data_IF_398770036618
#
_entry.id   IF_398770036618
#
_cell.length_a   1.000
_cell.length_b   1.000
_cell.length_c   1.000
_cell.angle_alpha   90.00
_cell.angle_beta   90.00
_cell.angle_gamma   90.00
#
_symmetry.space_group_name_H-M   'P 1'
#
loop_
_entity.id
_entity.type
_entity.pdbx_description
1 polymer ?
#
# COMPACT_ATOMS: atom_id res chain seq x y z
N UNK A 1 -14.93 -12.55 -21.67
CA UNK A 1 -14.43 -12.95 -23.04
C UNK A 1 -12.85 -13.65 -22.79
N UNK A 2 -12.84 -15.06 -23.27
CA UNK A 2 -11.55 -14.81 -23.30
C UNK A 2 -11.06 -14.75 -24.35
N UNK A 3 -9.55 -14.06 -24.79
CA UNK A 3 -9.04 -13.91 -25.74
C UNK A 3 -8.24 -14.90 -26.35
N UNK A 4 -8.70 -15.31 -27.14
CA UNK A 4 -7.90 -16.18 -28.06
C UNK A 4 -6.20 -15.82 -28.41
N UNK A 5 -5.42 -15.07 -27.70
CA UNK A 5 -4.27 -15.12 -27.31
C UNK A 5 -3.22 -14.86 -26.13
N UNK A 6 -1.65 -15.33 -26.60
CA UNK A 6 -1.55 -14.97 -25.48
C UNK A 6 -1.63 -13.49 -24.91
N UNK A 7 -1.83 -13.00 -23.95
CA UNK A 7 -1.60 -11.76 -23.13
C UNK A 7 -0.29 -11.03 -23.12
N UNK A 8 0.59 -10.10 -23.95
CA UNK A 8 1.73 -9.43 -23.23
C UNK A 8 1.49 -8.00 -22.54
N UNK A 9 2.05 -8.59 -20.79
CA UNK A 9 2.69 -7.53 -20.04
C UNK A 9 3.99 -6.56 -19.87
N UNK A 10 3.63 -5.41 -19.91
CA UNK A 10 5.15 -4.93 -20.03
C UNK A 10 5.34 -4.79 -18.08
N UNK A 11 6.68 -5.56 -17.78
CA UNK A 11 6.21 -5.26 -16.50
C UNK A 11 8.24 -4.58 -16.41
N UNK A 12 7.72 -4.23 -14.81
CA UNK A 12 9.01 -3.07 -14.08
C UNK A 12 8.79 -2.97 -13.01
N UNK A 13 9.41 -3.83 -11.85
CA UNK A 13 9.35 -3.78 -10.79
C UNK A 13 11.00 -3.52 -9.81
N UNK A 14 11.36 -1.91 -9.61
CA UNK A 14 12.58 -1.38 -9.11
C UNK A 14 12.83 -2.19 -8.12
N UNK A 15 12.58 -3.03 -7.67
CA UNK A 15 12.95 -4.00 -6.13
C UNK A 15 14.28 -4.80 -6.16
N UNK A 16 14.86 -5.27 -7.84
CA UNK A 16 15.70 -5.77 -8.14
C UNK A 16 15.82 -7.08 -8.26
N UNK A 17 14.49 -7.91 -7.91
CA UNK A 17 14.61 -8.89 -7.85
C UNK A 17 13.68 -9.62 -8.74
N UNK A 18 14.23 -10.68 -9.87
CA UNK A 18 14.07 -11.09 -10.43
C UNK A 18 12.97 -12.67 -10.40
N UNK A 19 12.81 -12.91 -9.18
CA UNK A 19 11.90 -14.39 -8.80
C UNK A 19 10.96 -13.83 -8.47
N UNK A 20 10.22 -12.37 -8.40
CA UNK A 20 9.17 -11.83 -8.59
C UNK A 20 8.08 -11.85 -9.52
N UNK A 21 9.15 -11.45 -10.65
CA UNK A 21 8.66 -11.33 -12.30
C UNK A 21 8.03 -12.53 -12.43
N UNK A 22 8.69 -13.81 -12.33
CA UNK A 22 8.16 -15.32 -12.69
C UNK A 22 7.00 -15.25 -11.42
N UNK A 23 7.25 -15.43 -10.32
CA UNK A 23 5.67 -15.19 -9.39
C UNK A 23 4.38 -14.41 -9.81
N UNK A 24 4.97 -13.28 -10.35
CA UNK A 24 3.38 -13.01 -10.79
C UNK A 24 3.59 -13.15 -12.26
N UNK A 25 4.03 -13.91 -13.52
CA UNK A 25 3.88 -15.05 -14.41
C UNK A 25 2.96 -15.79 -14.14
N UNK A 26 3.31 -16.46 -13.02
CA UNK A 26 2.60 -17.90 -12.59
C UNK A 26 1.35 -17.64 -12.36
N UNK A 27 1.40 -16.64 -11.45
CA UNK A 27 0.04 -16.24 -10.77
C UNK A 27 -0.87 -15.44 -11.43
N UNK A 28 -0.74 -14.46 -12.36
CA UNK A 28 -1.36 -13.97 -13.87
C UNK A 28 -1.83 -15.22 -14.61
N UNK A 29 -0.94 -16.14 -15.11
CA UNK A 29 -1.47 -17.21 -15.83
C UNK A 29 -2.04 -18.56 -15.27
N UNK A 30 -2.24 -18.70 -14.50
CA UNK A 30 -3.10 -19.51 -13.62
C UNK A 30 -4.89 -18.62 -13.18
N UNK A 31 -4.52 -17.09 -13.48
CA UNK A 31 -6.29 -16.99 -13.48
C UNK A 31 -6.42 -16.03 -14.91
N UNK A 32 -6.06 -15.43 -15.89
CA UNK A 32 -6.37 -14.95 -16.92
C UNK A 32 -5.68 -15.75 -18.11
N UNK A 33 -5.41 -17.33 -18.14
CA UNK A 33 -4.65 -17.70 -19.01
C UNK A 33 -3.40 -17.54 -19.54
N UNK A 34 -3.17 -17.60 -20.75
CA UNK A 34 -1.37 -17.42 -21.56
C UNK A 34 -1.48 -16.25 -21.64
N UNK A 35 -0.48 -15.58 -20.41
CA UNK A 35 0.60 -14.34 -20.61
C UNK A 35 1.71 -14.37 -20.55
N UNK A 36 2.44 -13.37 -21.02
CA UNK A 36 3.66 -12.98 -20.63
C UNK A 36 4.23 -12.07 -19.90
N UNK A 37 4.76 -12.00 -19.04
CA UNK A 37 5.26 -10.53 -18.56
C UNK A 37 6.09 -10.46 -19.45
N UNK A 38 6.50 -9.04 -19.82
CA UNK A 38 7.90 -8.48 -20.52
C UNK A 38 8.81 -7.95 -20.09
N UNK A 39 9.90 -7.59 -20.12
CA UNK A 39 10.57 -6.47 -18.99
C UNK A 39 10.34 -5.25 -19.80
N UNK A 40 10.17 -4.06 -19.21
CA UNK A 40 9.79 -2.58 -19.56
C UNK A 40 10.96 -2.49 -20.50
N UNK A 41 12.41 -2.30 -20.24
CA UNK A 41 13.50 -2.25 -20.94
C UNK A 41 13.86 -2.91 -22.47
N UNK A 42 12.37 -4.40 -22.66
CA UNK A 42 12.65 -4.97 -23.84
C UNK A 42 11.64 -4.37 -25.18
N UNK A 43 12.41 -4.01 -26.03
CA UNK A 43 11.55 -3.67 -27.31
C UNK A 43 10.34 -4.50 -27.56
N UNK A 44 10.53 -5.14 -27.54
CA UNK A 44 8.79 -6.39 -27.74
C UNK A 44 7.57 -5.56 -26.21
N UNK A 45 8.12 -4.95 -25.29
CA UNK A 45 7.40 -4.20 -24.39
C UNK A 45 6.34 -3.41 -24.93
N UNK A 46 7.08 -2.29 -26.13
CA UNK A 46 6.43 -1.37 -27.09
C UNK A 46 5.19 -1.74 -27.49
N UNK A 47 5.05 -2.57 -27.51
CA UNK A 47 3.34 -2.93 -28.59
C UNK A 47 2.10 -3.56 -27.04
N UNK A 48 2.64 -3.63 -25.45
CA UNK A 48 2.00 -4.33 -24.97
C UNK A 48 0.93 -3.05 -24.40
N UNK A 49 -0.32 -3.55 -24.37
CA UNK A 49 -1.58 -3.01 -24.14
C UNK A 49 -1.76 -3.12 -22.48
N UNK A 50 -0.86 -3.70 -21.49
CA UNK A 50 -0.92 -3.33 -20.53
C UNK A 50 0.28 -3.65 -19.67
N UNK A 51 0.76 -2.93 -18.66
CA UNK A 51 2.09 -2.58 -18.07
C UNK A 51 1.82 -2.53 -16.16
N UNK A 52 2.57 -3.97 -15.40
CA UNK A 52 2.53 -3.84 -14.30
C UNK A 52 3.76 -3.12 -14.02
N UNK A 53 3.58 -2.32 -12.86
CA UNK A 53 5.01 -1.83 -12.76
C UNK A 53 5.14 -0.99 -11.29
N UNK A 54 6.54 -1.13 -10.93
CA UNK A 54 6.66 -0.66 -9.39
C UNK A 54 7.88 0.67 -9.93
N UNK A 55 7.70 1.77 -9.78
CA UNK A 55 9.22 2.70 -9.98
C UNK A 55 9.61 2.91 -11.01
N UNK A 56 8.64 2.73 -12.45
CA UNK A 56 8.91 2.39 -13.25
C UNK A 56 10.20 3.69 -13.87
N UNK A 57 11.22 4.09 -14.71
CA UNK A 57 12.00 5.13 -15.28
C UNK A 57 11.08 5.97 -15.75
N UNK A 58 11.25 6.93 -15.75
CA UNK A 58 10.21 8.29 -16.38
C UNK A 58 10.59 8.35 -17.88
N UNK A 59 9.31 8.69 -18.28
CA UNK A 59 9.30 8.43 -19.95
C UNK A 59 9.41 7.36 -20.66
N UNK A 60 9.38 6.27 -19.56
CA UNK A 60 9.19 4.93 -20.49
C UNK A 60 8.06 4.82 -21.05
N UNK A 61 7.11 4.62 -19.72
CA UNK A 61 5.38 3.85 -19.93
C UNK A 61 5.08 5.40 -21.32
N UNK A 62 5.35 6.23 -21.19
CA UNK A 62 5.34 7.09 -22.63
C UNK A 62 5.36 6.57 -24.33
N UNK A 63 6.60 5.57 -24.35
CA UNK A 63 6.82 4.96 -25.30
C UNK A 63 6.22 3.22 -25.73
N UNK A 64 5.18 3.64 -24.73
CA UNK A 64 3.96 1.97 -25.30
C UNK A 64 2.68 2.95 -25.70
N UNK A 65 2.59 2.85 -26.71
CA UNK A 65 1.67 3.49 -28.05
C UNK A 65 0.06 2.83 -27.66
N UNK A 66 -0.16 2.06 -27.54
CA UNK A 66 -1.37 0.86 -27.70
C UNK A 66 -1.43 0.37 -25.97
N UNK A 67 -0.65 1.61 -25.09
CA UNK A 67 -1.15 1.16 -23.55
C UNK A 67 -2.73 1.79 -23.53
N UNK A 68 -3.23 0.88 -22.49
CA UNK A 68 -4.43 1.01 -21.86
C UNK A 68 -5.01 1.25 -20.35
N UNK A 69 -3.86 0.06 -20.15
CA UNK A 69 -4.06 0.04 -18.85
C UNK A 69 -2.57 -0.45 -18.19
N UNK A 70 -2.05 0.42 -16.69
CA UNK A 70 -1.46 1.13 -15.75
C UNK A 70 -1.97 0.01 -14.54
N UNK A 71 -0.96 -0.73 -14.23
CA UNK A 71 -1.50 -1.40 -12.83
C UNK A 71 -0.28 -1.24 -11.80
N UNK A 72 -0.44 -0.11 -10.99
CA UNK A 72 0.92 0.04 -10.17
C UNK A 72 0.70 -1.22 -8.65
N UNK A 73 2.08 -1.78 -9.03
CA UNK A 73 2.03 -3.18 -7.85
C UNK A 73 2.15 -2.92 -6.42
N UNK A 74 2.34 -1.36 -5.88
CA UNK A 74 1.88 -1.24 -4.74
C UNK A 74 0.52 -0.32 -4.45
N UNK A 75 0.11 -0.19 -3.28
CA UNK A 75 -1.01 0.85 -3.15
C UNK A 75 -1.27 2.43 -3.22
N UNK A 76 -0.02 2.84 -3.41
CA UNK A 76 0.39 4.33 -4.21
C UNK A 76 0.68 4.23 -5.42
N UNK A 77 0.35 5.50 -5.53
CA UNK A 77 0.00 5.95 -7.19
C UNK A 77 1.36 7.25 -7.78
N UNK A 78 1.67 7.54 -6.23
CA UNK A 78 2.30 8.74 -6.56
C UNK A 78 3.49 8.96 -7.46
N UNK A 79 4.06 8.09 -7.75
CA UNK A 79 5.57 7.25 -8.47
C UNK A 79 5.20 7.66 -9.65
N UNK A 80 3.71 7.30 -10.44
CA UNK A 80 2.81 7.25 -11.48
C UNK A 80 3.16 8.66 -11.84
N UNK A 81 2.16 9.31 -11.07
CA UNK A 81 1.81 10.64 -11.07
C UNK A 81 2.83 11.88 -11.38
N UNK A 82 3.78 11.07 -10.69
CA UNK A 82 5.13 12.18 -10.71
C UNK A 82 5.55 12.51 -12.08
N UNK A 83 5.72 11.26 -12.85
CA UNK A 83 5.84 11.13 -14.15
C UNK A 83 5.18 12.00 -15.05
N UNK A 84 5.68 13.46 -15.72
CA UNK A 84 5.18 14.13 -16.29
C UNK A 84 4.56 13.75 -17.74
N UNK A 85 5.34 12.63 -17.95
CA UNK A 85 5.28 12.03 -19.67
C UNK A 85 4.64 11.19 -19.67
N UNK A 86 3.66 10.95 -18.59
CA UNK A 86 2.44 10.05 -18.85
C UNK A 86 1.95 10.33 -19.40
N UNK A 87 1.51 9.11 -20.48
CA UNK A 87 0.18 9.30 -21.05
C UNK A 87 -1.43 9.29 -20.49
N UNK A 88 -2.06 9.92 -21.49
CA UNK A 88 -3.48 10.68 -20.73
C UNK A 88 -4.69 9.54 -21.10
N UNK A 89 -4.31 8.69 -21.45
CA UNK A 89 -5.40 7.37 -22.45
C UNK A 89 -5.55 6.52 -21.35
N UNK A 90 -4.50 5.99 -20.73
CA UNK A 90 -4.41 4.70 -20.16
C UNK A 90 -4.81 4.52 -18.99
N UNK A 91 -5.90 4.03 -18.36
CA UNK A 91 -6.74 3.41 -16.94
C UNK A 91 -5.06 3.64 -16.29
N UNK A 92 -5.42 4.38 -14.76
CA UNK A 92 -4.44 3.76 -14.09
C UNK A 92 -5.21 3.41 -12.97
N UNK A 93 -4.78 1.71 -12.24
CA UNK A 93 -5.03 1.54 -10.75
C UNK A 93 -3.79 0.96 -10.25
N UNK A 94 -3.83 0.53 -8.91
CA UNK A 94 -3.25 0.22 -7.89
C UNK A 94 -3.97 -1.49 -7.12
N UNK A 95 -2.71 -2.07 -6.25
CA UNK A 95 -3.40 -2.90 -5.60
C UNK A 95 -3.97 -2.35 -4.32
N UNK A 96 -4.72 -2.93 -3.79
CA UNK A 96 -5.60 -2.81 -3.41
C UNK A 96 -5.20 -4.29 -1.92
N UNK A 97 -4.88 -4.37 -0.66
CA UNK A 97 -4.44 -5.34 -0.29
C UNK A 97 -4.91 -5.40 0.93
N UNK A 98 -5.87 -6.01 1.46
CA UNK A 98 -6.48 -5.84 3.15
C UNK A 98 -5.54 -6.68 4.49
N UNK A 99 -4.55 -7.72 3.58
CA UNK A 99 -4.19 -8.08 4.57
C UNK A 99 -2.49 -6.81 4.86
N UNK A 100 -2.34 -6.23 3.72
CA UNK A 100 -1.08 -4.91 4.11
C UNK A 100 -1.93 -4.22 5.43
N UNK A 101 -2.90 -3.65 5.23
CA UNK A 101 -3.52 -2.87 5.61
C UNK A 101 -4.10 -3.14 7.06
N UNK A 102 -4.03 -4.66 7.64
CA UNK A 102 -4.43 -5.38 8.89
C UNK A 102 -2.67 -5.14 9.12
N UNK A 103 -1.91 -5.48 8.65
CA UNK A 103 -0.37 -5.79 9.29
C UNK A 103 0.05 -3.95 9.42
N UNK A 104 -0.04 -3.02 8.75
CA UNK A 104 0.10 -1.98 9.22
C UNK A 104 -0.43 -1.50 10.27
N UNK A 105 -2.00 -2.26 10.42
CA UNK A 105 -2.69 -0.98 11.54
C UNK A 105 -1.82 -2.39 12.60
N UNK A 106 -1.78 -3.43 12.93
CA UNK A 106 -1.21 -4.23 13.57
C UNK A 106 0.02 -3.42 14.07
N UNK A 107 1.12 -2.63 13.27
CA UNK A 107 2.39 -1.79 13.59
C UNK A 107 1.62 -0.20 14.43
N UNK A 108 0.84 0.22 13.75
CA UNK A 108 0.19 1.48 14.43
C UNK A 108 -0.04 1.24 16.07
N UNK A 109 -1.01 -0.18 15.97
CA UNK A 109 -1.37 -0.33 17.73
C UNK A 109 0.08 -0.67 18.12
N UNK A 110 1.28 -1.45 17.47
CA UNK A 110 2.33 -1.71 18.82
C UNK A 110 2.84 -0.15 19.54
N UNK A 111 3.04 0.27 18.11
CA UNK A 111 3.40 2.08 18.48
C UNK A 111 2.86 2.76 19.41
N UNK A 112 1.50 3.02 19.49
CA UNK A 112 0.65 3.33 20.08
C UNK A 112 0.66 2.84 21.65
N UNK A 113 0.73 1.66 21.63
CA UNK A 113 0.22 1.13 22.96
C UNK A 113 1.92 0.78 23.55
N UNK A 114 2.54 1.08 23.11
CA UNK A 114 4.50 1.31 23.66
C UNK A 114 4.26 3.10 23.90
N UNK A 115 3.86 3.71 23.55
CA UNK A 115 3.59 4.90 24.10
C UNK A 115 2.73 4.86 25.16
N UNK A 116 1.74 4.56 24.98
CA UNK A 116 0.54 4.11 26.07
C UNK A 116 1.06 4.22 27.62
N UNK A 117 1.88 2.86 27.47
CA UNK A 117 2.89 2.32 28.23
C UNK A 117 4.05 2.93 28.99
N UNK A 118 4.54 3.97 28.27
CA UNK A 118 6.04 4.43 28.44
C UNK A 118 7.00 3.30 28.11
N UNK A 119 7.25 2.73 27.13
CA UNK A 119 7.62 1.45 26.85
C UNK A 119 9.14 2.08 26.17
N UNK A 120 9.30 3.05 25.55
CA UNK A 120 10.97 3.49 25.83
C UNK A 120 11.35 3.57 27.12
N UNK A 121 10.76 4.63 27.84
CA UNK A 121 11.49 4.99 29.42
C UNK A 121 11.74 3.33 30.07
N UNK A 122 10.87 2.59 29.98
CA UNK A 122 10.85 1.27 30.95
C UNK A 122 12.89 0.54 29.67
N UNK A 123 12.41 0.59 28.74
CA UNK A 123 13.77 -0.24 28.06
C UNK A 123 14.67 0.62 28.24
N UNK A 124 14.96 1.95 28.62
CA UNK A 124 16.05 2.85 28.57
C UNK A 124 16.51 2.33 29.83
N UNK A 125 15.69 2.32 31.07
CA UNK A 125 15.83 1.99 32.49
C UNK A 125 16.61 0.41 32.58
N UNK A 126 16.25 -0.38 31.89
CA UNK A 126 16.36 -1.81 31.70
C UNK A 126 17.86 -1.92 31.67
N UNK A 127 18.09 -1.17 30.82
CA UNK A 127 19.69 -1.01 30.33
C UNK A 127 20.57 -0.74 31.47
N UNK A 128 20.40 -0.37 32.23
CA UNK A 128 20.84 0.76 33.22
C UNK A 128 20.35 -0.17 34.74
N UNK A 129 19.83 -1.40 34.34
CA UNK A 129 19.27 -1.95 35.80
C UNK A 129 18.29 -1.15 36.91
N UNK A 130 17.90 -0.35 36.69
CA UNK A 130 17.13 0.80 37.12
C UNK A 130 15.59 0.22 37.26
N UNK A 131 14.24 0.34 38.51
CA UNK A 131 13.47 -0.20 38.40
C UNK A 131 12.84 1.29 38.76
N UNK A 132 11.70 2.47 37.59
CA UNK A 132 11.32 3.66 37.91
C UNK A 132 9.92 3.26 37.46
N UNK A 133 8.95 3.46 38.51
CA UNK A 133 7.81 2.97 38.14
C UNK A 133 7.21 4.21 37.84
N UNK A 134 6.32 4.31 36.52
CA UNK A 134 5.76 5.78 36.11
C UNK A 134 3.86 5.63 36.40
N UNK A 135 3.27 6.46 36.11
CA UNK A 135 1.66 6.61 36.35
C UNK A 135 1.20 6.06 35.36
N UNK A 136 0.16 5.08 35.07
CA UNK A 136 -0.19 4.06 34.19
C UNK A 136 -1.58 4.65 33.66
N UNK A 137 -1.37 5.44 32.76
CA UNK A 137 -2.04 6.17 31.34
C UNK A 137 -3.19 5.21 31.04
N UNK A 138 -4.70 5.28 31.00
CA UNK A 138 -5.79 4.66 30.18
C UNK A 138 -5.77 5.35 29.14
N UNK A 139 -6.36 4.25 27.92
CA UNK A 139 -6.99 4.17 27.10
C UNK A 139 -7.94 5.53 26.72
N UNK A 140 -8.63 5.67 27.53
CA UNK A 140 -9.51 6.93 27.58
C UNK A 140 -9.34 7.92 27.33
N UNK A 141 -8.06 8.44 28.10
CA UNK A 141 -7.32 9.66 28.25
C UNK A 141 -6.25 9.83 27.14
N UNK A 142 -5.93 9.42 26.20
CA UNK A 142 -5.50 9.49 25.35
C UNK A 142 -6.17 9.71 24.01
N UNK A 143 -6.43 10.77 23.48
CA UNK A 143 -7.24 10.69 22.10
C UNK A 143 -6.46 10.73 20.96
N UNK A 144 -7.03 9.96 20.57
CA UNK A 144 -5.90 9.94 18.80
C UNK A 144 -6.80 10.43 17.73
N UNK A 145 -6.51 11.23 16.72
CA UNK A 145 -6.76 11.36 15.57
C UNK A 145 -6.20 10.67 14.09
N UNK A 146 -6.92 10.27 13.76
CA UNK A 146 -6.92 9.53 12.29
C UNK A 146 -6.35 10.44 11.03
N UNK A 147 -5.76 10.82 10.39
CA UNK A 147 -5.62 11.78 9.43
C UNK A 147 -5.72 10.52 7.72
N UNK A 148 -6.85 10.98 7.07
CA UNK A 148 -6.94 10.08 6.20
C UNK A 148 -7.86 9.18 6.41
N UNK A 149 -9.04 8.94 6.49
CA UNK A 149 -9.89 8.01 6.79
C UNK A 149 -10.78 6.91 5.33
N UNK A 150 -9.57 6.56 4.50
CA UNK A 150 -9.14 5.66 3.56
C UNK A 150 -9.62 3.61 3.62
N UNK A 151 -8.90 2.88 3.27
CA UNK A 151 -9.44 1.91 3.19
C UNK A 151 -8.15 1.84 4.73
N UNK A 152 -7.03 2.07 4.74
CA UNK A 152 -5.86 1.60 5.59
C UNK A 152 -6.75 2.71 7.07
N UNK A 153 -6.63 3.87 7.07
CA UNK A 153 -6.95 4.83 7.86
C UNK A 153 -8.07 4.26 8.77
N UNK A 154 -9.17 3.62 8.02
CA UNK A 154 -10.44 3.60 8.87
C UNK A 154 -10.49 2.53 9.62
N UNK A 155 -9.42 0.79 8.87
CA UNK A 155 -9.33 -0.27 10.00
C UNK A 155 -8.16 0.08 10.99
N UNK A 156 -7.45 0.91 10.78
CA UNK A 156 -6.36 2.02 11.91
C UNK A 156 -7.30 2.59 13.14
N UNK A 157 -8.71 3.36 12.82
CA UNK A 157 -9.43 3.40 13.49
C UNK A 157 -10.26 2.58 14.40
N UNK A 158 -11.04 1.75 13.35
CA UNK A 158 -11.45 0.67 14.52
C UNK A 158 -11.01 -0.07 15.08
N UNK A 159 -9.56 -0.41 15.13
CA UNK A 159 -9.10 -0.77 16.06
C UNK A 159 -8.70 -0.62 17.23
N UNK A 160 -8.09 0.91 16.73
CA UNK A 160 -7.54 1.47 18.07
C UNK A 160 -8.94 2.18 18.87
N UNK A 161 -10.28 2.16 18.35
CA UNK A 161 -11.58 2.33 19.09
C UNK A 161 -12.10 1.00 19.86
N UNK A 162 -11.81 -0.30 19.26
CA UNK A 162 -11.60 -1.29 19.86
C UNK A 162 -11.12 -2.17 20.96
N UNK A 163 -10.41 -1.41 21.11
CA UNK A 163 -9.22 -1.35 22.49
C UNK A 163 -9.27 -0.07 23.38
N UNK A 164 -10.24 0.77 23.36
CA UNK A 164 -10.92 1.70 23.80
C UNK A 164 -10.11 2.90 24.17
N UNK A 165 -9.75 3.34 23.18
CA UNK A 165 -9.24 4.97 22.43
C UNK A 165 -10.09 5.56 22.04
N UNK A 166 -10.31 7.05 22.78
CA UNK A 166 -10.90 8.30 22.01
C UNK A 166 -10.38 8.80 20.48
N UNK A 167 -11.08 7.67 19.23
CA UNK A 167 -10.55 8.33 17.94
C UNK A 167 -11.68 9.15 17.54
N UNK A 168 -10.65 9.85 16.51
CA UNK A 168 -11.83 10.81 15.69
C UNK A 168 -10.92 10.69 14.17
N UNK A 169 -11.53 11.09 13.50
CA UNK A 169 -10.97 10.50 12.36
C UNK A 169 -11.39 11.54 11.41
N UNK A 170 -10.49 12.11 10.28
CA UNK A 170 -10.58 13.15 9.53
C UNK A 170 -10.30 12.73 8.14
N UNK A 171 -11.15 13.03 7.35
CA UNK A 171 -11.14 12.90 5.61
C UNK A 171 -11.72 14.11 4.59
N UNK A 172 -10.86 14.70 3.78
CA UNK A 172 -10.96 15.65 2.77
C UNK A 172 -12.25 16.01 2.03
N UNK A 173 -12.89 14.44 1.93
CA UNK A 173 -14.88 14.76 1.66
C UNK A 173 -15.25 14.38 2.90
N UNK A 174 -16.19 15.00 3.17
CA UNK A 174 -17.49 14.72 4.11
C UNK A 174 -17.88 13.23 3.94
N UNK A 175 -17.92 12.40 5.16
CA UNK A 175 -18.41 10.66 5.53
C UNK A 175 -18.72 10.61 6.83
N UNK A 176 -19.69 9.83 6.92
CA UNK A 176 -19.33 9.40 8.49
C UNK A 176 -19.07 8.37 8.16
N UNK A 177 -18.50 8.08 9.63
CA UNK A 177 -17.78 7.08 10.29
C UNK A 177 -18.26 6.22 10.79
N UNK A 178 -18.08 4.83 11.42
CA UNK A 178 -18.95 3.69 11.37
C UNK A 178 -18.87 3.97 13.25
N UNK A 179 -19.50 3.90 14.36
CA UNK A 179 -19.60 4.20 15.44
C UNK A 179 -18.22 2.98 16.28
N UNK A 180 -17.59 3.69 17.24
CA UNK A 180 -17.16 4.94 18.05
C UNK A 180 -16.38 6.19 17.36
N UNK A 181 -16.20 5.82 16.09
CA UNK A 181 -15.00 6.97 15.71
C UNK A 181 -16.03 8.30 15.41
N UNK A 182 -15.94 9.02 15.73
CA UNK A 182 -16.06 10.88 15.80
C UNK A 182 -15.14 11.76 14.43
#
# INVERSE_FOLDING_TARGET
MKADGEVKIAYFDNSGRDDKRRWWQDCLSERLGPCQLIPLEDSAALGCEFALVWYPPQGRLAQLKDLKLIVSLGQGVDHLMADKSLPDGPAITRLVDPDMSHALSQWVLLNVLDYLRDGRHYRENAKERRFEAREQRQTKNLPIAVYGMGAIGLVIAQRLAAIGFDVSGWSRSERNFPEPIK
#
